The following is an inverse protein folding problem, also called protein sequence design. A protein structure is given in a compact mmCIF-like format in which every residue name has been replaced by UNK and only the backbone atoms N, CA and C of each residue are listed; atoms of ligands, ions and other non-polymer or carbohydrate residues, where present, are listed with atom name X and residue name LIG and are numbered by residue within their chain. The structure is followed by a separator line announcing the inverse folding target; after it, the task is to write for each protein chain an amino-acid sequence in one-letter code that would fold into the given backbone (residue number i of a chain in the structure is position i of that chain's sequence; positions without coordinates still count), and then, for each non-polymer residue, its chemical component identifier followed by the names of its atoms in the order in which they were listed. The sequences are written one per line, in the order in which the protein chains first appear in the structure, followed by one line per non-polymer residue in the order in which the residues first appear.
data_IF_759121331690
#
_entry.id   IF_759121331690
#
_cell.length_a   1.000
_cell.length_b   1.000
_cell.length_c   1.000
_cell.angle_alpha   90.00
_cell.angle_beta   90.00
_cell.angle_gamma   90.00
#
_symmetry.space_group_name_H-M   'P 1'
#
loop_
_entity.id
_entity.type
_entity.pdbx_description
1 polymer ?
#
# COMPACT_ATOMS: atom_id res chain seq x y z
N UNK A 1 6.52 22.83 28.61
CA UNK A 1 7.55 21.88 29.22
C UNK A 1 6.85 20.42 28.41
N UNK A 2 7.73 20.38 27.39
CA UNK A 2 7.21 18.80 26.31
C UNK A 2 6.99 17.46 27.10
N UNK A 3 6.26 16.54 26.64
CA UNK A 3 5.95 15.60 26.77
C UNK A 3 7.34 15.00 27.31
N UNK A 4 8.34 14.45 28.15
CA UNK A 4 9.58 13.45 27.58
C UNK A 4 9.06 12.19 27.15
N UNK A 5 8.87 12.20 25.79
CA UNK A 5 8.71 10.52 25.49
C UNK A 5 10.11 9.38 26.19
N UNK A 6 9.28 8.40 26.76
CA UNK A 6 10.29 7.85 27.05
C UNK A 6 10.63 6.79 26.67
N UNK A 7 11.31 7.48 25.43
CA UNK A 7 12.41 6.75 24.27
C UNK A 7 13.98 6.69 25.10
N UNK A 8 14.53 4.79 24.18
CA UNK A 8 15.65 4.58 25.13
C UNK A 8 16.74 5.33 24.82
N UNK A 9 16.45 6.00 25.79
CA UNK A 9 18.16 7.39 25.99
C UNK A 9 19.33 6.29 26.01
N UNK A 10 20.83 6.27 25.02
CA UNK A 10 21.52 5.77 25.03
C UNK A 10 22.56 6.47 26.15
N UNK A 11 23.12 5.55 27.11
CA UNK A 11 24.29 5.68 28.39
C UNK A 11 24.27 7.11 28.76
N UNK A 12 25.25 7.91 27.63
CA UNK A 12 25.46 9.23 27.27
C UNK A 12 24.90 10.52 27.18
N UNK A 13 23.63 10.05 26.70
CA UNK A 13 22.77 11.01 26.94
C UNK A 13 21.60 11.21 28.10
N UNK A 14 21.64 10.17 29.07
CA UNK A 14 21.52 9.64 30.45
C UNK A 14 22.28 10.38 31.21
N UNK A 15 23.73 10.64 31.05
CA UNK A 15 25.39 11.22 31.41
C UNK A 15 24.54 12.94 31.39
N UNK A 16 24.90 13.17 30.14
CA UNK A 16 23.97 14.66 29.78
C UNK A 16 23.04 14.81 30.19
N UNK A 17 21.81 14.44 30.85
CA UNK A 17 20.50 14.68 31.21
C UNK A 17 20.59 14.77 32.45
N UNK A 18 21.57 14.19 33.03
CA UNK A 18 22.10 14.69 34.76
C UNK A 18 23.00 15.80 35.01
N UNK A 19 23.83 15.78 34.26
CA UNK A 19 24.54 16.97 34.03
C UNK A 19 23.71 18.12 33.67
N UNK A 20 22.95 18.18 32.99
CA UNK A 20 22.17 19.34 33.23
C UNK A 20 21.43 19.68 34.48
N UNK A 21 20.76 18.67 34.81
CA UNK A 21 19.75 18.65 35.99
C UNK A 21 21.13 19.39 37.04
N UNK A 22 21.89 18.63 37.31
CA UNK A 22 22.54 19.45 38.27
C UNK A 22 23.11 20.96 37.67
N UNK A 23 23.60 21.45 36.39
CA UNK A 23 23.81 22.17 36.60
C UNK A 23 22.92 23.70 36.76
N UNK A 24 21.73 22.91 36.27
CA UNK A 24 20.56 24.01 36.44
C UNK A 24 19.98 24.08 38.02
N UNK A 25 20.63 23.08 39.00
CA UNK A 25 20.71 22.89 40.48
C UNK A 25 21.37 24.31 40.56
N UNK A 26 22.40 24.34 40.04
CA UNK A 26 23.67 25.05 41.05
C UNK A 26 23.65 26.47 40.07
N UNK A 27 22.91 26.78 39.20
CA UNK A 27 22.51 27.78 38.75
C UNK A 27 21.75 28.78 39.49
N UNK A 28 21.43 30.15 40.53
CA UNK A 28 21.13 30.52 41.52
C UNK A 28 19.44 31.02 41.11
N UNK A 29 18.64 30.26 40.53
CA UNK A 29 17.15 31.46 40.10
C UNK A 29 16.14 30.00 39.66
N UNK A 30 16.67 28.86 40.04
CA UNK A 30 15.09 27.45 39.85
C UNK A 30 14.41 26.95 40.65
N UNK A 31 13.40 26.95 40.01
CA UNK A 31 12.03 26.39 40.98
C UNK A 31 12.86 25.07 41.50
N UNK A 32 13.00 24.94 42.74
CA UNK A 32 13.46 23.77 43.86
C UNK A 32 11.77 22.05 43.35
N UNK A 33 11.22 22.42 42.97
CA UNK A 33 10.08 21.80 42.35
C UNK A 33 10.38 20.84 41.01
N UNK A 34 10.85 21.88 40.31
CA UNK A 34 11.44 21.20 38.86
C UNK A 34 12.73 20.31 39.33
N UNK A 35 13.96 20.70 39.79
CA UNK A 35 14.52 19.99 39.92
C UNK A 35 14.63 18.85 40.22
N UNK A 36 13.74 18.84 41.33
CA UNK A 36 13.32 17.64 42.44
C UNK A 36 12.90 16.68 41.17
N UNK A 37 11.37 16.98 40.29
CA UNK A 37 11.07 16.45 39.52
C UNK A 37 11.71 15.83 38.03
N UNK A 38 12.92 16.79 38.41
CA UNK A 38 13.98 16.38 37.14
C UNK A 38 15.06 15.14 37.84
N UNK A 39 15.26 15.33 38.65
CA UNK A 39 15.60 13.83 39.45
C UNK A 39 15.29 12.65 40.09
N UNK A 40 13.61 12.92 40.04
CA UNK A 40 12.71 11.59 40.37
C UNK A 40 12.71 10.60 38.35
N UNK A 41 12.72 12.14 37.74
CA UNK A 41 12.32 11.44 36.10
C UNK A 41 13.85 10.65 35.90
N UNK A 42 14.92 11.33 36.40
CA UNK A 42 16.34 11.11 35.96
C UNK A 42 16.81 9.03 37.14
N UNK A 43 16.03 9.60 37.90
CA UNK A 43 16.34 8.29 38.84
C UNK A 43 15.65 6.65 38.69
N UNK A 44 14.55 6.88 38.11
CA UNK A 44 13.82 6.27 37.34
C UNK A 44 14.05 5.89 36.78
N UNK A 45 14.71 6.47 35.04
CA UNK A 45 15.19 6.09 33.96
C UNK A 45 16.80 5.44 34.16
N UNK A 46 17.38 5.54 35.28
CA UNK A 46 18.81 4.69 35.68
C UNK A 46 18.21 3.45 36.18
N UNK A 47 17.16 3.16 36.65
CA UNK A 47 16.31 2.11 37.55
C UNK A 47 15.45 1.58 36.41
N UNK A 48 15.04 1.69 35.96
CA UNK A 48 14.27 0.98 34.27
C UNK A 48 15.91 0.48 33.41
N UNK A 49 17.28 1.73 32.95
CA UNK A 49 18.25 0.63 32.62
C UNK A 49 18.70 0.03 33.16
N UNK A 50 18.96 -0.30 34.47
CA UNK A 50 19.55 -1.03 35.12
C UNK A 50 18.73 -2.50 35.14
N UNK A 51 17.23 -2.74 35.22
CA UNK A 51 16.86 -3.66 34.80
C UNK A 51 16.88 -4.28 33.22
N UNK A 52 16.86 -3.59 32.45
CA UNK A 52 17.00 -3.88 31.48
C UNK A 52 18.58 -4.56 31.03
N UNK A 53 19.81 -4.13 32.03
CA UNK A 53 21.01 -4.76 31.94
C UNK A 53 20.93 -5.93 32.82
N UNK A 54 19.99 -6.09 33.48
CA UNK A 54 19.89 -7.45 34.31
C UNK A 54 19.40 -8.43 33.33
N UNK A 55 18.44 -7.79 32.52
CA UNK A 55 17.15 -9.11 31.19
C UNK A 55 18.81 -9.20 30.53
N UNK A 56 19.20 -8.67 29.85
CA UNK A 56 19.83 -8.96 28.99
C UNK A 56 21.30 -9.52 29.17
N UNK A 57 21.66 -9.69 31.02
CA UNK A 57 22.46 -10.67 31.19
C UNK A 57 21.88 -12.14 31.11
N UNK A 58 20.55 -12.33 31.92
CA UNK A 58 19.61 -13.48 31.72
C UNK A 58 20.08 -14.10 30.69
N UNK A 59 19.82 -13.38 29.24
CA UNK A 59 19.54 -13.67 28.19
C UNK A 59 20.90 -13.86 27.53
N UNK A 60 22.25 -13.40 27.67
CA UNK A 60 23.42 -13.52 27.36
C UNK A 60 23.80 -14.68 28.18
N UNK A 61 23.49 -14.99 29.28
CA UNK A 61 23.98 -16.21 30.27
C UNK A 61 23.12 -17.90 29.49
N UNK A 62 21.72 -17.29 29.33
CA UNK A 62 21.06 -18.46 28.41
C UNK A 62 21.82 -18.96 26.82
N UNK A 63 22.38 -18.21 26.43
CA UNK A 63 23.18 -18.04 25.08
C UNK A 63 24.57 -18.63 25.32
N UNK A 64 25.28 -18.46 26.40
CA UNK A 64 26.54 -18.80 26.71
C UNK A 64 25.91 -20.19 26.69
N UNK A 65 25.42 -20.62 27.71
CA UNK A 65 24.63 -22.49 28.29
C UNK A 65 24.39 -22.86 26.85
N UNK A 66 23.60 -22.41 26.34
CA UNK A 66 23.39 -23.52 24.72
C UNK A 66 25.06 -23.24 23.67
N UNK A 67 25.35 -22.34 23.61
CA UNK A 67 26.75 -22.39 23.11
C UNK A 67 27.93 -23.15 23.60
N UNK A 68 27.74 -23.68 25.06
CA UNK A 68 28.85 -24.29 25.47
C UNK A 68 28.10 -25.85 24.88
N UNK A 69 27.02 -25.93 25.75
CA UNK A 69 26.03 -27.62 25.15
C UNK A 69 26.37 -27.53 23.52
N UNK A 70 26.57 -26.81 22.72
CA UNK A 70 27.05 -26.89 21.46
C UNK A 70 28.64 -27.17 21.10
N UNK A 71 29.56 -26.92 22.13
CA UNK A 71 30.66 -27.05 22.19
C UNK A 71 31.05 -28.62 22.78
N UNK A 72 30.46 -28.62 23.76
CA UNK A 72 30.49 -29.72 24.09
C UNK A 72 30.07 -31.08 23.05
N UNK A 73 29.00 -31.15 22.62
CA UNK A 73 28.65 -32.01 21.22
C UNK A 73 29.24 -31.93 20.23
N UNK A 74 29.72 -31.03 19.78
CA UNK A 74 30.82 -31.08 19.07
C UNK A 74 32.15 -31.79 19.43
N UNK A 75 33.10 -31.61 20.95
CA UNK A 75 33.98 -32.64 21.67
C UNK A 75 33.78 -33.72 21.66
N UNK A 76 32.13 -34.37 21.55
CA UNK A 76 31.57 -35.65 21.61
C UNK A 76 31.28 -36.22 20.53
N UNK A 77 31.18 -35.88 19.33
CA UNK A 77 30.94 -36.50 17.72
C UNK A 77 31.46 -35.92 16.98
N UNK A 78 32.32 -35.19 17.23
CA UNK A 78 33.56 -34.65 16.39
C UNK A 78 32.68 -33.30 15.21
N UNK A 79 33.64 -32.54 14.55
CA UNK A 79 33.13 -31.49 13.85
C UNK A 79 31.94 -31.57 12.82
N UNK A 80 32.70 -33.23 12.24
CA UNK A 80 31.65 -33.39 10.89
C UNK A 80 30.35 -33.71 11.23
N UNK A 81 30.34 -35.14 12.44
CA UNK A 81 29.27 -35.14 12.73
C UNK A 81 28.19 -34.40 13.49
N UNK A 82 28.62 -33.15 13.89
CA UNK A 82 27.72 -32.15 14.30
C UNK A 82 27.02 -31.35 13.43
N UNK A 83 27.60 -30.90 12.05
CA UNK A 83 27.37 -30.39 11.09
C UNK A 83 26.59 -30.73 10.54
N UNK A 84 26.68 -32.31 9.85
CA UNK A 84 25.86 -33.61 9.19
C UNK A 84 24.61 -33.60 10.02
N UNK A 85 24.21 -33.59 11.10
CA UNK A 85 23.58 -33.43 12.12
C UNK A 85 22.29 -31.99 12.45
N UNK A 86 23.10 -30.96 12.45
CA UNK A 86 22.29 -29.75 11.84
C UNK A 86 22.27 -29.66 10.45
N UNK A 87 22.26 -30.06 9.85
CA UNK A 87 22.28 -29.99 8.38
C UNK A 87 20.57 -30.73 8.05
N UNK A 88 21.41 -32.23 8.37
CA UNK A 88 19.83 -33.27 8.45
C UNK A 88 18.49 -32.26 9.41
N UNK A 89 18.68 -31.96 10.37
CA UNK A 89 17.48 -30.77 11.30
C UNK A 89 16.85 -29.84 10.84
N UNK A 90 18.01 -29.13 9.87
CA UNK A 90 17.27 -27.84 9.14
C UNK A 90 16.36 -28.26 7.78
N UNK A 91 17.02 -29.47 7.38
CA UNK A 91 16.33 -29.80 6.28
C UNK A 91 15.22 -30.67 6.85
N UNK A 92 15.19 -31.31 7.40
CA UNK A 92 13.88 -32.14 8.49
C UNK A 92 12.37 -30.34 8.87
N UNK A 93 12.87 -29.59 9.10
CA UNK A 93 12.50 -28.56 9.55
C UNK A 93 11.83 -27.92 8.55
N UNK A 94 12.43 -27.75 7.24
CA UNK A 94 12.52 -27.25 6.56
C UNK A 94 11.19 -27.97 5.25
N UNK A 95 11.10 -29.58 5.67
CA UNK A 95 10.10 -29.65 4.72
C UNK A 95 9.11 -29.89 5.89
N UNK A 96 9.37 -29.85 7.48
CA UNK A 96 7.78 -29.95 7.94
C UNK A 96 6.77 -28.83 7.76
N UNK A 97 7.82 -27.80 7.57
CA UNK A 97 7.07 -26.23 7.23
C UNK A 97 6.33 -26.14 6.23
N UNK A 98 6.91 -26.96 4.93
CA UNK A 98 6.18 -27.10 4.00
C UNK A 98 4.92 -28.19 3.72
N UNK A 99 5.27 -29.20 4.86
CA UNK A 99 3.93 -29.97 4.26
C UNK A 99 2.83 -29.29 5.48
N UNK A 100 3.29 -29.00 6.36
CA UNK A 100 2.32 -27.98 7.09
C UNK A 100 1.84 -27.10 6.54
N UNK A 101 2.29 -26.45 5.63
CA UNK A 101 1.83 -25.23 4.86
C UNK A 101 0.95 -25.56 3.87
N UNK A 102 1.54 -27.12 3.08
CA UNK A 102 0.71 -27.58 1.91
C UNK A 102 -0.80 -28.04 2.82
N UNK A 103 -0.97 -28.49 4.05
CA UNK A 103 -1.82 -29.41 4.73
C UNK A 103 -3.01 -27.84 4.83
N UNK A 104 -2.26 -26.86 5.67
CA UNK A 104 -2.80 -25.99 5.80
C UNK A 104 -3.64 -24.84 4.63
N UNK A 105 -2.55 -25.29 3.63
CA UNK A 105 -3.01 -24.84 2.09
C UNK A 105 -4.50 -25.23 1.87
N UNK A 106 -4.34 -26.27 2.44
CA UNK A 106 -5.94 -26.87 1.68
C UNK A 106 -7.15 -26.99 2.28
N UNK A 107 -6.68 -26.57 3.25
CA UNK A 107 -8.25 -25.80 4.28
C UNK A 107 -8.49 -24.69 4.53
N UNK A 108 -7.31 -23.65 4.38
CA UNK A 108 -7.32 -22.20 4.32
C UNK A 108 -8.19 -21.97 2.59
N UNK A 109 -9.80 -21.24 3.29
CA UNK A 109 -10.38 -21.14 2.09
C UNK A 109 -9.73 -19.42 1.72
N UNK A 110 -9.04 -19.14 0.92
CA UNK A 110 -8.82 -17.24 0.26
C UNK A 110 -9.62 -16.82 0.92
N UNK A 111 -10.18 -15.21 1.32
CA UNK A 111 -10.78 -14.37 1.74
C UNK A 111 -11.33 -14.16 -0.03
N UNK A 112 -12.74 -14.26 0.16
CA UNK A 112 -12.93 -13.47 -1.45
C UNK A 112 -12.75 -12.46 -1.38
N UNK A 113 -11.98 -12.45 -2.92
CA UNK A 113 -11.72 -11.02 -3.42
C UNK A 113 -12.33 -9.75 -3.52
N UNK A 114 -12.31 -8.66 -2.26
CA UNK A 114 -13.40 -7.60 -2.46
C UNK A 114 -13.09 -7.35 -4.35
N UNK A 115 -14.13 -7.81 -5.04
CA UNK A 115 -14.09 -7.58 -6.76
C UNK A 115 -14.31 -6.21 -6.67
N UNK A 116 -13.38 -5.51 -7.86
CA UNK A 116 -13.96 -3.81 -7.66
C UNK A 116 -15.47 -3.22 -7.87
N UNK A 117 -16.15 -4.31 -8.65
CA UNK A 117 -17.39 -4.26 -8.89
C UNK A 117 -18.24 -4.12 -7.38
N UNK A 118 -17.58 -4.99 -6.83
CA UNK A 118 -18.39 -4.84 -5.20
C UNK A 118 -17.96 -3.88 -4.01
N UNK A 119 -16.92 -3.40 -4.41
CA UNK A 119 -16.23 -2.54 -3.77
C UNK A 119 -17.09 -1.10 -4.16
N UNK A 120 -16.90 -0.99 -5.40
CA UNK A 120 -17.61 0.19 -5.93
C UNK A 120 -18.77 0.17 -5.89
N UNK A 121 -19.80 -0.70 -5.69
CA UNK A 121 -21.32 -0.56 -5.28
C UNK A 121 -21.43 -0.61 -3.87
N UNK A 122 -20.84 -0.96 -2.81
CA UNK A 122 -20.64 -0.25 -1.60
C UNK A 122 -19.78 0.97 -1.03
N UNK A 123 -19.17 1.39 -2.07
CA UNK A 123 -19.02 3.29 -2.13
C UNK A 123 -20.13 3.91 -2.56
N UNK A 124 -21.03 3.38 -3.39
CA UNK A 124 -22.13 4.33 -3.87
C UNK A 124 -23.18 4.26 -2.99
N UNK A 125 -22.98 2.92 -2.20
CA UNK A 125 -24.62 2.52 -1.81
C UNK A 125 -23.48 3.52 0.14
N UNK A 126 -22.52 4.15 -0.29
CA UNK A 126 -22.61 4.58 1.49
C UNK A 126 -21.96 3.68 2.43
N UNK A 127 -21.63 2.07 2.21
CA UNK A 127 -21.40 1.27 3.14
C UNK A 127 -19.56 0.96 3.43
N UNK A 128 -18.63 1.82 1.89
CA UNK A 128 -17.74 1.72 2.18
C UNK A 128 -17.23 3.08 2.09
N UNK A 129 -15.72 3.40 2.53
CA UNK A 129 -15.40 5.29 2.40
C UNK A 129 -14.35 4.67 1.11
N UNK A 130 -14.09 5.77 -0.45
CA UNK A 130 -12.69 5.16 -1.00
C UNK A 130 -11.63 5.02 -0.11
N UNK A 131 -11.59 6.06 1.03
CA UNK A 131 -10.18 5.94 2.16
C UNK A 131 -9.95 4.81 2.46
N UNK A 132 -10.91 3.85 2.54
CA UNK A 132 -10.32 2.49 3.54
C UNK A 132 -9.82 1.95 3.04
N UNK A 133 -8.46 2.26 3.11
CA UNK A 133 -7.63 1.28 1.98
C UNK A 133 -7.65 0.01 2.22
N UNK A 134 -8.18 -1.03 1.28
CA UNK A 134 -7.79 -2.05 1.77
C UNK A 134 -6.13 -2.74 1.55
N UNK A 135 -5.60 -2.51 2.96
CA UNK A 135 -4.23 -3.31 3.12
C UNK A 135 -3.65 -4.38 2.62
N UNK A 136 -3.76 -4.79 1.12
CA UNK A 136 -3.16 -6.07 0.48
C UNK A 136 -1.83 -5.82 0.26
N UNK A 137 -1.01 -6.09 1.54
CA UNK A 137 0.14 -6.43 1.69
C UNK A 137 0.83 -7.61 0.62
N UNK A 138 0.91 -6.92 -0.79
CA UNK A 138 1.51 -7.79 -2.36
C UNK A 138 3.24 -7.88 -1.64
N UNK A 139 3.92 -9.06 -1.17
CA UNK A 139 4.91 -9.07 -1.26
C UNK A 139 5.49 -8.61 -3.38
N UNK A 140 6.33 -7.72 -3.61
CA UNK A 140 6.65 -7.86 -4.92
C UNK A 140 7.23 -9.00 -4.97
N UNK A 141 6.15 -9.59 -6.32
CA UNK A 141 6.61 -11.39 -7.12
C UNK A 141 8.35 -10.74 -7.59
N UNK A 142 9.60 -11.39 -6.26
CA UNK A 142 10.53 -11.29 -7.16
C UNK A 142 11.16 -12.36 -7.52
N UNK A 143 11.37 -12.00 -9.22
CA UNK A 143 11.83 -13.55 -9.51
C UNK A 143 13.25 -13.37 -9.68
N UNK A 144 13.59 -14.05 -8.80
CA UNK A 144 14.90 -15.09 -8.77
C UNK A 144 15.49 -15.59 -7.28
N UNK A 145 16.25 -16.21 -6.97
CA UNK A 145 16.74 -16.39 -5.86
C UNK A 145 16.83 -15.03 -4.97
N UNK A 146 16.28 -15.45 -3.55
CA UNK A 146 16.01 -14.64 -2.63
C UNK A 146 17.32 -13.76 -2.01
N UNK A 147 18.54 -14.76 -2.01
CA UNK A 147 19.79 -14.11 -2.14
C UNK A 147 20.58 -13.01 -3.12
N UNK A 148 20.03 -12.87 -4.30
CA UNK A 148 20.29 -11.86 -5.44
C UNK A 148 19.07 -10.72 -5.39
N UNK A 149 18.45 -10.76 -5.44
CA UNK A 149 17.59 -9.53 -5.13
C UNK A 149 16.90 -8.48 -4.71
N UNK A 150 17.62 -8.49 -3.24
CA UNK A 150 17.71 -7.74 -2.16
C UNK A 150 19.13 -7.45 -2.02
N UNK A 151 19.93 -8.33 -2.26
CA UNK A 151 21.85 -7.86 -1.76
C UNK A 151 22.56 -6.98 -3.08
N UNK A 152 23.55 -6.17 -2.55
CA UNK A 152 24.09 -5.58 -3.75
C UNK A 152 24.84 -7.11 -4.25
N UNK A 153 24.82 -6.76 -5.68
CA UNK A 153 25.45 -7.51 -6.88
C UNK A 153 26.96 -7.65 -6.92
N UNK A 154 27.97 -8.71 -5.83
CA UNK A 154 29.37 -8.28 -5.49
C UNK A 154 29.99 -9.17 -6.47
N UNK A 155 29.68 -10.41 -6.91
CA UNK A 155 30.20 -11.13 -7.46
C UNK A 155 30.12 -11.20 -8.98
N UNK A 156 30.84 -11.73 -10.61
CA UNK A 156 30.55 -11.43 -11.61
C UNK A 156 29.13 -12.86 -12.05
N UNK A 157 29.99 -13.90 -10.95
CA UNK A 157 29.02 -15.22 -11.19
C UNK A 157 27.03 -14.88 -10.41
N UNK A 158 26.99 -13.81 -9.65
CA UNK A 158 25.67 -13.43 -8.85
C UNK A 158 24.90 -12.57 -9.92
N UNK A 159 25.84 -11.50 -10.76
CA UNK A 159 25.36 -10.99 -11.98
C UNK A 159 25.07 -12.02 -13.12
N UNK A 160 25.68 -12.77 -13.35
CA UNK A 160 24.96 -13.72 -14.58
C UNK A 160 24.00 -14.50 -14.16
N UNK A 161 23.70 -15.15 -12.76
CA UNK A 161 22.66 -15.76 -12.32
C UNK A 161 21.40 -14.51 -12.30
N UNK A 162 21.70 -13.47 -12.25
CA UNK A 162 20.28 -12.16 -11.74
C UNK A 162 20.24 -12.15 -13.48
N UNK A 163 20.92 -12.34 -14.47
CA UNK A 163 20.22 -12.38 -15.87
C UNK A 163 19.62 -13.52 -16.56
N UNK A 164 19.71 -14.65 -15.84
CA UNK A 164 19.13 -15.61 -16.60
C UNK A 164 18.03 -15.92 -16.48
N UNK A 165 17.08 -15.09 -15.83
CA UNK A 165 15.71 -15.06 -15.36
C UNK A 165 14.75 -13.80 -15.89
N UNK A 166 15.52 -12.95 -16.75
CA UNK A 166 14.67 -11.66 -16.67
C UNK A 166 13.73 -11.73 -17.76
N UNK A 167 12.65 -10.92 -17.25
CA UNK A 167 11.57 -11.48 -18.48
C UNK A 167 11.34 -11.01 -19.85
N UNK A 168 10.97 -10.84 -20.83
CA UNK A 168 11.54 -10.65 -22.34
C UNK A 168 10.76 -9.28 -22.56
N UNK A 169 10.04 -8.96 -21.68
CA UNK A 169 8.70 -7.87 -21.86
C UNK A 169 9.30 -6.51 -20.89
N UNK A 170 9.28 -5.30 -21.15
CA UNK A 170 9.85 -4.00 -20.14
C UNK A 170 8.45 -4.24 -19.19
N UNK A 171 8.66 -4.65 -17.80
CA UNK A 171 8.07 -4.78 -16.68
C UNK A 171 7.63 -3.18 -16.46
N UNK A 172 6.25 -3.13 -16.05
CA UNK A 172 5.89 -1.48 -15.01
C UNK A 172 6.85 -1.43 -14.31
N UNK A 173 7.46 0.05 -14.27
CA UNK A 173 8.03 0.39 -13.32
C UNK A 173 7.49 1.23 -12.37
N UNK A 174 6.10 1.48 -12.10
CA UNK A 174 5.35 1.96 -11.07
C UNK A 174 4.84 0.62 -10.21
N UNK A 175 4.69 0.67 -8.87
CA UNK A 175 4.15 -0.09 -7.95
C UNK A 175 3.07 0.22 -8.07
N UNK A 176 2.46 -1.19 -7.83
CA UNK A 176 0.71 -1.46 -7.56
C UNK A 176 -0.40 -0.51 -7.26
N UNK A 177 0.27 0.28 -5.86
CA UNK A 177 -0.19 1.22 -4.93
C UNK A 177 0.04 2.72 -6.01
N UNK A 178 1.45 2.91 -6.44
CA UNK A 178 1.09 4.22 -7.21
C UNK A 178 0.56 4.03 -8.84
N UNK A 179 -0.07 2.84 -9.46
CA UNK A 179 -1.06 2.82 -10.31
C UNK A 179 -2.55 2.85 -9.65
N UNK A 180 -2.78 2.74 -8.16
CA UNK A 180 -3.69 2.69 -7.61
C UNK A 180 -4.29 4.18 -7.28
N UNK A 181 -3.12 4.87 -6.91
CA UNK A 181 -3.19 6.03 -6.85
C UNK A 181 -3.73 6.86 -7.79
N UNK A 182 -2.84 6.57 -9.00
CA UNK A 182 -3.08 7.29 -10.01
C UNK A 182 -4.34 7.25 -10.89
N UNK A 183 -5.12 5.77 -10.57
CA UNK A 183 -6.59 5.80 -10.80
C UNK A 183 -7.51 6.12 -9.92
N UNK A 184 -7.58 6.75 -8.81
CA UNK A 184 -8.05 7.46 -7.66
C UNK A 184 -8.30 8.73 -8.39
N UNK A 185 -6.66 9.32 -8.80
CA UNK A 185 -6.81 10.93 -9.22
C UNK A 185 -7.39 10.51 -10.26
N UNK A 186 -7.72 9.50 -11.25
CA UNK A 186 -8.39 10.24 -12.58
C UNK A 186 -9.49 9.94 -12.36
N UNK A 187 -9.96 9.00 -11.62
CA UNK A 187 -11.58 9.21 -11.28
C UNK A 187 -11.99 10.28 -10.22
N UNK A 188 -11.54 10.61 -9.30
CA UNK A 188 -11.89 11.86 -8.59
C UNK A 188 -12.02 12.96 -9.90
N UNK A 189 -11.02 13.21 -10.60
CA UNK A 189 -11.03 14.37 -11.81
C UNK A 189 -12.60 14.06 -12.31
N UNK A 190 -12.57 12.81 -12.41
CA UNK A 190 -14.04 12.58 -13.80
C UNK A 190 -15.42 12.57 -12.73
N UNK A 191 -14.80 12.63 -11.54
CA UNK A 191 -16.16 13.26 -10.58
C UNK A 191 -16.55 14.90 -10.54
N UNK A 192 -15.58 15.37 -10.44
CA UNK A 192 -15.33 16.85 -10.45
C UNK A 192 -15.79 17.31 -12.04
N UNK A 193 -15.53 16.84 -13.33
CA UNK A 193 -16.21 17.11 -14.03
C UNK A 193 -17.39 16.88 -14.10
N UNK A 194 -17.77 15.67 -14.18
CA UNK A 194 -19.25 15.35 -13.98
C UNK A 194 -20.41 16.02 -13.45
N UNK A 195 -19.90 16.42 -12.00
CA UNK A 195 -20.52 17.43 -10.88
C UNK A 195 -20.82 18.37 -11.54
N UNK A 196 -19.65 18.90 -12.26
CA UNK A 196 -19.45 20.59 -12.99
C UNK A 196 -20.53 20.12 -14.28
N UNK A 197 -20.42 19.08 -14.90
CA UNK A 197 -21.08 19.37 -15.88
C UNK A 197 -22.88 19.08 -15.73
N UNK A 198 -22.83 18.33 -14.86
CA UNK A 198 -24.33 18.81 -13.92
C UNK A 198 -24.92 19.90 -13.37
N UNK A 199 -24.06 20.61 -12.97
CA UNK A 199 -23.94 22.01 -12.41
C UNK A 199 -24.33 22.89 -13.90
N UNK A 200 -23.69 22.92 -14.73
CA UNK A 200 -23.97 23.60 -15.95
C UNK A 200 -25.06 23.04 -16.68
N UNK A 201 -25.63 21.96 -16.56
CA UNK A 201 -26.66 21.61 -16.91
C UNK A 201 -28.29 21.97 -16.36
N UNK A 202 -27.92 21.95 -15.27
CA UNK A 202 -28.89 22.52 -14.16
C UNK A 202 -28.77 24.33 -14.40
N UNK A 203 -27.86 24.72 -14.60
CA UNK A 203 -27.58 26.49 -14.86
C UNK A 203 -28.07 27.01 -15.52
N UNK A 204 -27.86 25.78 -17.19
CA UNK A 204 -28.05 26.89 -18.56
C UNK A 204 -29.37 26.79 -19.18
N UNK A 205 -30.19 25.90 -18.87
CA UNK A 205 -31.87 25.43 -19.62
C UNK A 205 -32.60 25.47 -18.35
N UNK A 206 -32.89 26.01 -17.23
CA UNK A 206 -34.05 25.62 -15.76
C UNK A 206 -34.48 27.19 -15.62
N UNK A 207 -33.91 28.36 -15.71
CA UNK A 207 -33.90 29.65 -14.84
C UNK A 207 -34.52 30.68 -15.84
N UNK A 208 -34.79 30.44 -17.50
CA UNK A 208 -35.21 31.60 -18.12
C UNK A 208 -36.88 31.25 -18.77
N UNK A 209 -37.33 30.15 -18.56
CA UNK A 209 -38.62 30.15 -18.87
C UNK A 209 -39.70 29.28 -18.01
N UNK A 210 -40.25 30.02 -17.03
CA UNK A 210 -41.94 29.81 -16.50
C UNK A 210 -42.23 30.70 -16.47
N UNK A 211 -42.33 31.84 -16.98
CA UNK A 211 -43.51 32.62 -17.47
C UNK A 211 -45.00 32.20 -18.12
N UNK A 212 -45.70 31.93 -16.72
CA UNK A 212 -47.07 32.05 -17.19
C UNK A 212 -47.67 32.98 -18.31
N UNK A 213 -48.01 32.97 -19.26
CA UNK A 213 -48.45 33.83 -20.15
C UNK A 213 -49.23 33.17 -21.31
N UNK A 214 -50.51 32.88 -20.97
CA UNK A 214 -51.98 33.01 -21.86
C UNK A 214 -51.39 33.73 -23.01
N UNK A 215 -51.86 33.62 -23.95
CA UNK A 215 -52.75 33.79 -25.37
C UNK A 215 -52.64 33.06 -26.65
N UNK A 216 -53.50 32.77 -27.18
CA UNK A 216 -54.23 32.32 -28.88
C UNK A 216 -53.58 33.26 -29.10
N UNK A 217 -52.57 32.75 -30.61
CA UNK A 217 -52.97 32.87 -31.96
C UNK A 217 -51.57 32.39 -32.94
N UNK A 218 -52.07 31.37 -34.09
CA UNK A 218 -51.34 30.97 -35.25
C UNK A 218 -49.67 31.46 -35.44
N UNK A 219 -48.89 30.16 -35.87
CA UNK A 219 -47.89 30.17 -36.50
C UNK A 219 -47.75 28.94 -37.24
N UNK A 220 -48.09 29.05 -38.62
CA UNK A 220 -47.56 27.61 -39.57
C UNK A 220 -46.59 27.85 -39.92
N UNK A 221 -45.60 28.32 -39.29
CA UNK A 221 -44.02 28.95 -39.75
C UNK A 221 -43.33 27.35 -39.08
N UNK A 222 -43.62 26.87 -37.81
CA UNK A 222 -42.50 25.74 -37.58
C UNK A 222 -42.45 24.32 -38.38
N UNK A 223 -43.53 24.21 -39.11
CA UNK A 223 -44.04 22.71 -39.91
C UNK A 223 -43.04 22.80 -41.42
N UNK A 224 -42.72 24.20 -41.56
CA UNK A 224 -42.11 24.59 -42.73
C UNK A 224 -39.93 23.92 -42.83
N UNK A 225 -40.13 24.89 -41.27
CA UNK A 225 -38.46 24.74 -41.09
C UNK A 225 -38.39 23.11 -40.87
N UNK A 226 -39.32 22.57 -40.08
CA UNK A 226 -39.13 20.56 -40.07
C UNK A 226 -39.28 20.24 -41.65
N UNK A 227 -39.98 20.58 -42.07
CA UNK A 227 -39.96 19.79 -43.44
C UNK A 227 -39.04 20.41 -44.66
N UNK A 228 -38.19 21.36 -44.91
CA UNK A 228 -36.82 21.73 -45.22
C UNK A 228 -35.87 20.84 -44.17
N UNK A 229 -35.82 20.94 -43.02
CA UNK A 229 -34.72 19.86 -42.62
C UNK A 229 -34.84 19.00 -42.83
N UNK A 230 -35.88 18.23 -42.86
CA UNK A 230 -35.92 16.55 -43.68
C UNK A 230 -35.71 16.33 -45.07
N UNK A 231 -36.01 17.47 -45.83
CA UNK A 231 -35.54 17.63 -47.34
C UNK A 231 -34.08 17.73 -46.93
N UNK A 232 -33.39 18.47 -46.16
CA UNK A 232 -31.65 18.97 -46.27
C UNK A 232 -31.22 17.36 -45.92
N UNK A 233 -32.15 16.59 -45.02
CA UNK A 233 -31.69 15.69 -44.49
C UNK A 233 -31.32 14.26 -45.45
N UNK A 234 -32.38 14.57 -46.34
CA UNK A 234 -32.73 13.77 -47.03
C UNK A 234 -31.36 13.48 -48.85
N UNK A 235 -31.80 14.83 -49.10
CA UNK A 235 -30.55 15.05 -49.81
C UNK A 235 -28.71 15.07 -49.81
N UNK A 236 -28.92 15.18 -48.19
CA UNK A 236 -27.26 14.47 -47.74
C UNK A 236 -27.30 13.02 -47.74
N UNK A 237 -28.53 12.06 -47.69
CA UNK A 237 -28.52 10.63 -47.97
C UNK A 237 -27.87 10.36 -49.34
N UNK A 238 -28.58 10.85 -50.27
CA UNK A 238 -28.19 11.06 -51.74
C UNK A 238 -26.73 11.46 -51.99
N UNK A 239 -25.94 12.36 -51.57
CA UNK A 239 -24.75 13.05 -51.91
C UNK A 239 -24.16 11.96 -51.33
N UNK A 240 -24.51 11.10 -50.21
CA UNK A 240 -23.17 10.29 -49.42
C UNK A 240 -23.29 8.94 -49.98
N UNK A 241 -22.78 8.19 -50.78
CA UNK A 241 -23.68 6.87 -51.53
C UNK A 241 -22.68 6.05 -50.30
N UNK A 242 -21.76 6.15 -49.70
CA UNK A 242 -20.68 5.39 -48.90
C UNK A 242 -21.77 5.21 -47.44
N UNK A 243 -22.86 5.80 -47.37
CA UNK A 243 -23.64 5.25 -45.76
C UNK A 243 -24.86 4.29 -46.66
N UNK A 244 -25.03 3.85 -47.34
CA UNK A 244 -26.47 3.51 -48.37
C UNK A 244 -25.76 1.58 -49.01
N UNK A 245 -25.48 0.91 -47.83
CA UNK A 245 -24.56 -0.15 -48.37
C UNK A 245 -24.28 -1.31 -47.49
N UNK A 246 -25.17 -2.16 -46.74
CA UNK A 246 -25.33 -3.48 -46.82
C UNK A 246 -26.54 -4.70 -46.92
N UNK A 247 -27.13 -4.01 -48.19
CA UNK A 247 -28.62 -4.76 -48.78
C UNK A 247 -27.88 -5.30 -50.32
N UNK A 248 -26.55 -5.41 -50.62
CA UNK A 248 -26.23 -5.78 -52.17
C UNK A 248 -25.35 -6.52 -51.55
N UNK A 249 -24.85 -7.59 -50.74
CA UNK A 249 -23.94 -8.67 -50.91
C UNK A 249 -24.43 -9.41 -50.49
N UNK A 250 -25.22 -10.22 -50.95
CA UNK A 250 -25.52 -11.90 -51.08
C UNK A 250 -26.24 -11.90 -52.50
N UNK A 251 -25.11 -12.11 -53.73
CA UNK A 251 -25.54 -13.36 -54.45
C UNK A 251 -24.44 -14.67 -53.76
N UNK A 252 -24.75 -15.86 -54.17
CA UNK A 252 -24.29 -16.92 -54.13
C UNK A 252 -23.33 -17.01 -54.98
N UNK A 253 -22.13 -17.58 -54.51
CA UNK A 253 -21.21 -18.41 -55.17
C UNK A 253 -20.35 -19.31 -54.63
#
# INVERSE_FOLDING_TARGET
MGEVSREELPLPSLFERGRKIHQIATESGCDPDAVRKGCEAWLTTISLAVCKALDLLEMLKKEEDMLSAVKERQLKGGEEEFSEVVLDERSKKAESWHRDAAIRAQYTKPAQPITCATFAQDVLEGRAKVSQAHEHKHQPMIFGPASLVGGGLTSERERMAAQVFQPMHRLPTMSIEEAGLKEMEMMNKWQEMNVKLMEEANSAWYKDNRKLGTSENDNEDDDDDAVQKARAFDDWKDDNPRGAGNKKLTPCG
#
